data_IF_589175714994
#
_entry.id   IF_589175714994
#
_cell.length_a   1.000
_cell.length_b   1.000
_cell.length_c   1.000
_cell.angle_alpha   90.00
_cell.angle_beta   90.00
_cell.angle_gamma   90.00
#
_symmetry.space_group_name_H-M   'P 1'
#
loop_
_entity.id
_entity.type
_entity.pdbx_description
1 polymer ?
#
# COMPACT_ATOMS: atom_id res chain seq x y z
N UNK A 1 -19.05 4.21 -19.41
CA UNK A 1 -17.58 3.76 -18.60
C UNK A 1 -17.88 4.45 -17.67
N UNK A 2 -17.72 3.43 -16.50
CA UNK A 2 -17.57 3.78 -14.94
C UNK A 2 -16.32 4.10 -14.47
N UNK A 3 -16.32 5.05 -13.44
CA UNK A 3 -14.47 5.22 -13.23
C UNK A 3 -14.31 4.07 -12.54
N UNK A 4 -13.22 4.06 -12.62
CA UNK A 4 -12.49 2.80 -11.65
C UNK A 4 -12.30 2.90 -10.25
N UNK A 5 -12.44 2.68 -8.85
CA UNK A 5 -12.77 3.09 -7.70
C UNK A 5 -12.23 2.16 -6.90
N UNK A 6 -11.35 2.87 -5.84
CA UNK A 6 -10.78 2.30 -4.84
C UNK A 6 -10.86 2.31 -3.54
N UNK A 7 -11.22 0.73 -3.36
CA UNK A 7 -11.97 1.07 -1.16
C UNK A 7 -10.31 0.64 -0.57
N UNK A 8 -10.80 1.16 0.08
CA UNK A 8 -9.70 1.45 1.22
C UNK A 8 -10.83 1.37 2.76
N UNK A 9 -10.46 0.76 4.01
CA UNK A 9 -11.14 1.09 5.54
C UNK A 9 -11.44 2.31 5.76
N UNK A 10 -12.93 2.80 5.95
CA UNK A 10 -12.90 4.11 6.18
C UNK A 10 -12.22 4.42 7.89
N UNK A 11 -12.33 3.13 8.96
CA UNK A 11 -11.47 3.26 9.67
C UNK A 11 -10.12 2.87 9.75
N UNK A 12 -9.12 3.92 10.89
CA UNK A 12 -7.37 3.41 10.85
C UNK A 12 -7.13 2.19 10.89
N UNK A 13 -6.45 1.28 10.28
CA UNK A 13 -5.52 0.32 10.54
C UNK A 13 -5.01 0.39 11.85
N UNK A 14 -5.62 -0.25 12.51
CA UNK A 14 -4.51 -0.29 14.31
C UNK A 14 -3.37 -1.29 13.95
N UNK A 15 -1.99 -1.10 13.94
CA UNK A 15 -1.04 -1.74 14.49
C UNK A 15 -0.37 -1.67 15.69
N UNK A 16 -0.08 -3.28 15.84
CA UNK A 16 0.98 -2.93 17.41
C UNK A 16 2.40 -2.79 17.18
N UNK A 17 2.92 -2.12 18.04
CA UNK A 17 4.41 -1.74 17.58
C UNK A 17 5.36 -3.38 17.88
N UNK A 18 6.07 -3.31 16.35
CA UNK A 18 7.36 -4.71 15.90
C UNK A 18 6.34 -5.58 15.30
N UNK A 19 4.66 -5.64 15.40
CA UNK A 19 4.07 -6.66 14.38
C UNK A 19 4.26 -5.97 12.81
N UNK A 20 3.59 -6.86 12.56
CA UNK A 20 3.36 -6.69 11.16
C UNK A 20 1.96 -5.81 10.59
N UNK A 21 1.89 -5.00 9.89
CA UNK A 21 0.35 -4.42 9.67
C UNK A 21 -0.04 -4.42 8.05
N UNK A 22 -1.15 -4.21 7.87
CA UNK A 22 -1.86 -5.03 6.39
C UNK A 22 -2.17 -3.37 6.04
N UNK A 23 -1.71 -2.30 5.30
CA UNK A 23 -2.72 -1.16 4.77
C UNK A 23 -3.04 -1.82 3.60
N UNK A 24 -4.47 -1.55 3.87
CA UNK A 24 -5.66 -2.11 2.62
C UNK A 24 -5.59 -1.14 1.60
N UNK A 25 -5.90 -1.95 0.47
CA UNK A 25 -5.95 -0.91 -0.72
C UNK A 25 -6.42 -2.38 -1.93
N UNK A 26 -7.57 -1.60 -2.94
CA UNK A 26 -8.24 -2.84 -3.62
C UNK A 26 -8.84 -1.85 -4.69
N UNK A 27 -9.17 -2.65 -5.86
CA UNK A 27 -9.78 -1.85 -6.85
C UNK A 27 -10.46 -3.32 -7.69
N UNK A 28 -11.46 -3.36 -8.52
CA UNK A 28 -12.15 -3.96 -9.18
C UNK A 28 -11.79 -4.21 -10.68
N UNK A 29 -10.45 -4.83 -10.89
CA UNK A 29 -10.14 -5.34 -12.05
C UNK A 29 -11.35 -5.54 -13.31
N UNK A 30 -10.64 -5.09 -14.57
CA UNK A 30 -11.74 -5.79 -15.37
C UNK A 30 -11.08 -7.24 -16.44
N UNK A 31 -12.22 -7.75 -16.82
CA UNK A 31 -11.76 -9.24 -17.28
C UNK A 31 -10.14 -9.33 -17.68
N UNK A 32 -9.92 -8.91 -18.92
CA UNK A 32 -8.89 -8.68 -19.45
C UNK A 32 -7.97 -8.01 -18.76
N UNK A 33 -7.57 -7.93 -17.60
CA UNK A 33 -6.52 -6.95 -16.65
C UNK A 33 -4.95 -7.94 -16.79
N UNK A 34 -3.82 -7.14 -17.13
CA UNK A 34 -2.58 -7.58 -16.62
C UNK A 34 -2.13 -6.93 -15.81
N UNK A 35 -1.36 -7.64 -15.30
CA UNK A 35 -0.09 -6.51 -13.85
C UNK A 35 0.45 -6.23 -14.52
N UNK A 36 1.17 -6.17 -16.32
CA UNK A 36 1.77 -5.38 -17.03
C UNK A 36 1.03 -3.90 -17.02
N UNK A 37 0.01 -3.52 -17.42
CA UNK A 37 -0.43 -2.48 -17.04
C UNK A 37 -0.78 -1.87 -15.85
N UNK A 38 -0.52 -2.34 -14.60
CA UNK A 38 -0.75 -2.12 -13.25
C UNK A 38 1.05 -1.10 -12.75
N UNK A 39 0.49 0.22 -12.60
CA UNK A 39 1.55 0.73 -12.03
C UNK A 39 1.08 1.46 -10.26
N UNK A 40 1.21 1.40 -9.61
CA UNK A 40 1.43 0.89 -8.10
C UNK A 40 2.20 1.85 -7.58
N UNK A 41 1.70 2.89 -6.59
CA UNK A 41 2.81 3.45 -5.63
C UNK A 41 2.20 3.64 -4.91
N UNK A 42 3.06 3.12 -3.34
CA UNK A 42 2.76 3.44 -2.19
C UNK A 42 3.38 4.56 -1.55
N UNK A 43 3.15 5.62 -0.64
CA UNK A 43 4.01 6.95 -0.42
C UNK A 43 3.29 7.39 0.69
N UNK A 44 4.34 7.92 2.14
CA UNK A 44 3.39 8.89 2.66
C UNK A 44 2.79 10.18 2.21
N UNK A 45 1.65 10.28 2.56
CA UNK A 45 0.82 11.21 2.51
C UNK A 45 1.10 12.26 2.46
N UNK A 46 2.24 13.21 3.43
CA UNK A 46 2.37 14.51 4.01
C UNK A 46 4.02 14.67 3.26
N UNK A 47 4.82 13.46 3.06
CA UNK A 47 6.15 13.95 2.63
C UNK A 47 6.32 13.30 1.14
N UNK A 48 5.63 12.78 0.39
CA UNK A 48 5.63 11.98 -0.76
C UNK A 48 6.31 10.63 -1.24
N UNK A 49 7.34 10.48 0.05
CA UNK A 49 8.39 9.73 0.78
C UNK A 49 8.00 8.20 0.05
N UNK A 50 8.88 7.94 -0.74
CA UNK A 50 8.23 6.66 -1.27
C UNK A 50 8.46 5.20 -0.93
N UNK A 51 7.41 4.85 -0.31
CA UNK A 51 6.76 2.73 0.44
C UNK A 51 7.56 2.04 -0.28
N UNK A 52 6.66 1.88 -1.46
CA UNK A 52 6.97 0.61 -2.26
C UNK A 52 6.41 1.20 -3.59
N UNK A 53 6.97 0.61 -4.53
CA UNK A 53 6.47 0.90 -6.07
C UNK A 53 6.57 -0.74 -6.74
N UNK A 54 5.36 -0.30 -7.73
CA UNK A 54 5.50 -2.12 -8.72
C UNK A 54 4.87 -1.61 -10.16
N UNK A 55 5.58 -2.11 -11.18
CA UNK A 55 5.03 -1.61 -12.49
C UNK A 55 5.49 -2.63 -13.58
N UNK A 56 5.21 -2.87 -14.34
CA UNK A 56 5.61 -3.95 -15.62
C UNK A 56 5.96 -5.07 -14.73
N UNK A 57 5.00 -5.67 -14.17
CA UNK A 57 4.42 -6.75 -13.34
C UNK A 57 5.95 -6.91 -12.70
N UNK A 58 5.98 -5.93 -11.94
CA UNK A 58 7.48 -6.18 -10.55
C UNK A 58 7.73 -5.21 -9.85
N UNK A 59 8.37 -5.49 -8.66
CA UNK A 59 8.74 -4.44 -8.10
C UNK A 59 9.72 -3.31 -8.28
N UNK A 60 10.34 -1.96 -8.16
CA UNK A 60 10.60 -1.16 -8.61
C UNK A 60 10.77 -0.02 -7.35
N UNK A 61 12.26 -1.04 -6.51
CA UNK A 61 12.56 0.15 -5.61
C UNK A 61 13.57 0.29 -4.84
N UNK A 62 14.32 1.00 -6.22
CA UNK A 62 14.95 2.08 -6.12
C UNK A 62 15.40 3.04 -4.91
N UNK A 63 14.17 3.76 -5.60
CA UNK A 63 13.79 4.93 -4.83
C UNK A 63 13.07 4.52 -3.73
N UNK A 64 12.91 3.44 -3.05
CA UNK A 64 12.47 3.02 -1.87
C UNK A 64 12.78 4.33 -0.70
N UNK A 65 12.31 4.57 -0.02
CA UNK A 65 12.82 5.31 1.17
C UNK A 65 13.57 4.24 2.15
N UNK A 66 14.68 4.44 2.59
CA UNK A 66 15.29 3.69 3.47
C UNK A 66 15.19 2.91 4.85
N UNK A 67 14.15 3.37 5.97
CA UNK A 67 13.37 3.16 6.48
C UNK A 67 11.80 1.88 6.04
N UNK A 68 11.57 1.97 5.17
CA UNK A 68 10.99 0.69 4.67
C UNK A 68 11.53 -0.37 3.89
N UNK A 69 13.06 -0.55 3.49
CA UNK A 69 13.72 -1.46 3.16
C UNK A 69 13.59 -2.56 3.55
N UNK A 70 13.42 -3.73 3.02
CA UNK A 70 13.00 -5.23 3.23
C UNK A 70 11.96 -5.12 4.49
N UNK A 71 11.17 -3.84 4.78
CA UNK A 71 10.30 -4.14 5.64
C UNK A 71 8.26 -3.90 4.86
N UNK A 72 8.55 -3.82 3.16
CA UNK A 72 7.43 -3.66 2.43
C UNK A 72 7.33 -4.66 1.64
N UNK A 73 6.12 -5.63 1.39
CA UNK A 73 5.85 -6.34 0.37
C UNK A 73 4.01 -6.44 -0.38
N UNK A 74 4.12 -6.73 -0.80
CA UNK A 74 2.56 -6.85 -1.65
C UNK A 74 1.91 -8.62 -1.39
N UNK A 75 1.24 -8.44 -1.89
CA UNK A 75 0.34 -9.77 -2.04
C UNK A 75 0.18 -10.48 -3.68
N UNK A 76 1.16 -10.64 -3.95
CA UNK A 76 1.64 -10.97 -5.05
C UNK A 76 0.73 -11.96 -5.97
N UNK A 77 0.42 -12.54 -5.24
CA UNK A 77 -1.07 -13.79 -5.57
C UNK A 77 -2.13 -13.22 -5.66
N UNK A 78 -2.39 -12.08 -5.21
CA UNK A 78 -3.82 -11.71 -4.94
C UNK A 78 -4.04 -9.85 -6.27
N UNK A 79 -2.56 -9.74 -6.45
CA UNK A 79 -2.53 -8.67 -7.38
C UNK A 79 -3.42 -8.71 -8.66
N UNK A 80 -3.78 -10.08 -9.42
CA UNK A 80 -4.69 -10.14 -10.30
C UNK A 80 -6.07 -10.22 -10.39
N UNK A 81 -6.43 -10.35 -8.50
CA UNK A 81 -7.64 -9.84 -8.16
C UNK A 81 -8.01 -8.19 -7.78
N UNK A 82 -6.74 -7.38 -7.84
CA UNK A 82 -7.35 -6.19 -7.55
C UNK A 82 -6.27 -5.75 -6.12
N UNK A 83 -6.40 -6.22 -5.22
CA UNK A 83 -5.83 -6.67 -4.47
C UNK A 83 -4.51 -6.26 -4.06
N UNK A 84 -4.22 -4.41 -4.17
CA UNK A 84 -2.74 -4.23 -4.04
C UNK A 84 -2.64 -3.62 -2.71
N UNK A 85 -3.02 -3.95 -1.41
CA UNK A 85 -2.71 -3.97 -0.50
C UNK A 85 -1.16 -4.02 -0.14
N UNK A 86 -0.44 -3.54 1.25
CA UNK A 86 0.94 -3.27 1.30
C UNK A 86 0.83 -3.99 2.63
N UNK A 87 1.96 -5.12 2.38
CA UNK A 87 2.04 -5.52 4.15
C UNK A 87 3.33 -4.59 4.63
N UNK A 88 3.47 -4.05 5.77
CA UNK A 88 4.24 -3.40 6.28
C UNK A 88 5.37 -4.22 7.61
N UNK A 89 6.33 -4.56 8.03
CA UNK A 89 6.61 -5.69 8.58
C UNK A 89 7.67 -5.05 9.58
N UNK A 90 7.16 -5.24 10.79
CA UNK A 90 7.32 -4.60 11.92
C UNK A 90 7.18 -3.36 12.33
N UNK A 91 6.03 -3.04 12.36
CA UNK A 91 5.78 -1.66 12.43
C UNK A 91 6.47 -0.67 13.93
N UNK A 92 7.39 0.27 13.50
CA UNK A 92 7.94 1.37 14.35
C UNK A 92 6.67 2.35 14.75
N UNK A 93 6.75 3.01 15.82
CA UNK A 93 5.64 4.25 16.18
C UNK A 93 6.25 5.63 15.56
N UNK A 94 7.30 5.75 14.42
CA UNK A 94 7.29 6.88 13.31
C UNK A 94 7.05 6.32 12.07
N UNK A 95 5.95 5.03 12.30
CA UNK A 95 5.72 4.99 10.93
C UNK A 95 4.26 5.58 10.98
N UNK A 96 3.57 5.80 12.33
CA UNK A 96 1.81 5.77 12.51
C UNK A 96 1.95 7.33 11.24
N UNK A 97 0.82 7.65 10.65
CA UNK A 97 0.35 8.27 10.02
C UNK A 97 -0.45 7.44 8.46
N UNK A 98 -0.96 8.63 7.33
CA UNK A 98 -1.29 8.53 6.42
C UNK A 98 -0.16 7.78 5.05
N UNK A 99 -1.09 6.95 4.30
CA UNK A 99 -0.58 6.73 3.33
C UNK A 99 -1.26 6.04 2.15
N UNK A 100 -0.85 7.09 0.97
CA UNK A 100 -1.93 6.80 -0.45
C UNK A 100 -1.27 5.86 -1.18
N UNK A 101 -2.19 4.99 -1.34
CA UNK A 101 -2.12 4.20 -2.43
C UNK A 101 -2.42 4.94 -3.73
N UNK A 102 -1.80 4.79 -4.88
CA UNK A 102 -1.98 5.56 -6.25
C UNK A 102 -1.45 3.87 -7.43
N UNK A 103 -3.13 4.22 -7.69
CA UNK A 103 -3.22 2.74 -9.01
C UNK A 103 -4.00 3.42 -10.29
N UNK A 104 -3.03 2.83 -11.07
CA UNK A 104 -3.08 3.31 -12.38
C UNK A 104 -2.96 2.09 -13.54
N UNK A 105 -4.32 1.92 -13.96
CA UNK A 105 -4.66 0.62 -15.30
C UNK A 105 -4.61 1.38 -15.99
N UNK A 106 -5.67 2.14 -16.49
CA UNK A 106 -6.16 2.82 -17.38
C UNK A 106 -6.29 4.46 -17.08
N UNK A 107 -7.06 4.29 -15.84
CA UNK A 107 -6.96 6.05 -15.30
C UNK A 107 -6.19 6.04 -14.06
N UNK A 108 -6.27 6.89 -13.25
CA UNK A 108 -5.48 7.40 -12.40
C UNK A 108 -6.26 7.59 -11.36
N UNK A 109 -6.22 6.59 -9.86
CA UNK A 109 -6.78 6.63 -9.03
C UNK A 109 -5.78 6.78 -7.66
N UNK A 110 -6.43 7.08 -6.90
CA UNK A 110 -5.68 6.86 -5.03
C UNK A 110 -6.79 6.98 -4.49
N UNK A 111 -6.43 7.02 -2.76
CA UNK A 111 -6.89 6.69 -1.65
C UNK A 111 -6.04 6.70 -0.81
N UNK A 112 -6.18 7.66 0.83
CA UNK A 112 -5.34 7.30 1.84
C UNK A 112 -5.62 6.12 2.94
N UNK A 113 -5.16 5.69 3.41
CA UNK A 113 -5.04 4.72 4.52
C UNK A 113 -4.26 5.15 5.68
N UNK A 114 -5.09 5.40 6.43
CA UNK A 114 -4.22 6.14 8.08
C UNK A 114 -3.89 4.74 8.70
N UNK A 115 -2.67 4.36 9.38
CA UNK A 115 -2.19 3.73 10.28
C UNK A 115 -1.67 4.47 11.19
N UNK A 116 -2.62 3.79 12.21
CA UNK A 116 -2.33 4.02 13.94
C UNK A 116 -1.27 3.11 14.64
N UNK A 117 -0.62 3.21 15.55
CA UNK A 117 0.38 2.44 16.06
C UNK A 117 -0.08 2.27 17.67
N UNK A 118 -0.36 1.55 18.38
CA UNK A 118 -0.51 1.05 19.54
C UNK A 118 0.52 0.41 20.24
N UNK A 119 1.55 1.05 21.08
CA UNK A 119 2.63 0.61 22.01
C UNK A 119 1.96 -0.21 23.09
N UNK A 120 2.24 -1.83 23.51
CA UNK A 120 2.71 -2.37 24.70
C UNK A 120 3.11 -1.22 25.67
N UNK A 121 2.64 -0.60 26.87
CA UNK A 121 3.14 -0.07 28.10
C UNK A 121 3.94 -1.72 27.92
N UNK A 122 5.04 -1.72 28.18
CA UNK A 122 5.94 -2.91 29.07
C UNK A 122 5.83 -3.14 30.38
N UNK A 123 5.42 -3.92 30.82
CA UNK A 123 5.19 -4.63 31.84
C UNK A 123 6.88 -4.65 32.77
#
# INVERSE_FOLDING_TARGET
VGAMEIQVPDEPVVALFGQDATLRCSFSPEANFSLDDLSLIWQLTDTKRLVHRFSGGRDQLEDQGRVYTNRTSLFYDQLPQGNVSLLLRRVEIADEGSFTCFVRVRDYNSAAVTLQVAGEAGR
#
